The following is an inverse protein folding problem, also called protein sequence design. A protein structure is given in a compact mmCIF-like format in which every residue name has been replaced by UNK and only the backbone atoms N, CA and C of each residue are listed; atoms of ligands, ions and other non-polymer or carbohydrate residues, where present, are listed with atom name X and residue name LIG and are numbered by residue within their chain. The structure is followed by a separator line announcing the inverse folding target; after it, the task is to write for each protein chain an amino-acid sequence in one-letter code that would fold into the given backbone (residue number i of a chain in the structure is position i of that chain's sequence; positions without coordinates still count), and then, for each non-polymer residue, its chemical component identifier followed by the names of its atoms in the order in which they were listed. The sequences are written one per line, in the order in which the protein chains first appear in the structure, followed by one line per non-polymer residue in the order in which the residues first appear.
data_IF_317804582990
#
_entry.id   IF_317804582990
#
_cell.length_a   1.000
_cell.length_b   1.000
_cell.length_c   1.000
_cell.angle_alpha   90.00
_cell.angle_beta   90.00
_cell.angle_gamma   90.00
#
_symmetry.space_group_name_H-M   'P 1'
#
loop_
_entity.id
_entity.type
_entity.pdbx_description
1 polymer ?
#
# COMPACT_ATOMS: atom_id res chain seq x y z
N UNK A 1 26.97 2.98 21.08
CA UNK A 1 27.67 1.97 20.07
C UNK A 1 29.24 1.79 20.01
N UNK A 2 29.40 0.41 20.36
CA UNK A 2 31.15 -0.13 20.59
C UNK A 2 30.53 -1.13 21.92
N UNK A 3 30.68 -2.51 22.12
CA UNK A 3 31.67 -3.18 21.49
C UNK A 3 31.57 -4.44 20.77
N UNK A 4 32.12 -5.02 19.55
CA UNK A 4 32.45 -6.45 19.70
C UNK A 4 33.91 -6.06 18.86
N UNK A 5 34.64 -6.55 19.99
CA UNK A 5 36.39 -7.07 19.07
C UNK A 5 36.69 -8.51 19.83
N UNK A 6 37.01 -9.55 19.21
CA UNK A 6 37.68 -10.68 19.48
C UNK A 6 39.37 -10.27 19.50
N UNK A 7 39.99 -9.82 18.81
CA UNK A 7 41.24 -9.85 18.13
C UNK A 7 41.64 -8.94 17.05
N UNK A 8 40.81 -7.82 16.69
CA UNK A 8 40.13 -7.05 15.48
C UNK A 8 40.09 -5.43 15.84
N UNK A 9 41.10 -4.64 15.80
CA UNK A 9 40.75 -3.39 15.77
C UNK A 9 39.12 -2.54 15.77
N UNK A 10 39.38 -1.37 16.13
CA UNK A 10 37.70 -0.42 15.68
C UNK A 10 37.91 -0.28 14.34
N UNK A 11 36.90 -0.98 13.41
CA UNK A 11 36.42 -1.21 11.91
C UNK A 11 35.97 0.19 11.87
N UNK A 12 36.39 1.18 10.92
CA UNK A 12 36.21 2.11 10.18
C UNK A 12 35.07 2.52 9.76
N UNK A 13 34.38 3.64 10.31
CA UNK A 13 32.77 3.90 9.73
C UNK A 13 32.50 3.58 8.70
N UNK A 14 33.52 4.44 7.62
CA UNK A 14 33.32 3.90 6.22
C UNK A 14 33.30 2.84 5.84
N UNK A 15 34.11 1.87 6.45
CA UNK A 15 34.59 0.44 5.93
C UNK A 15 32.75 -0.39 6.37
N UNK A 16 32.65 -0.17 7.55
CA UNK A 16 31.13 -0.37 7.85
C UNK A 16 30.31 -0.11 6.88
N UNK A 17 30.12 1.18 6.06
CA UNK A 17 29.24 1.75 5.49
C UNK A 17 29.16 0.82 4.22
N UNK A 18 30.54 1.07 3.52
CA UNK A 18 30.95 -0.09 2.43
C UNK A 18 30.56 -1.83 2.55
N UNK A 19 30.10 -2.11 3.20
CA UNK A 19 29.62 -3.84 3.47
C UNK A 19 28.04 -3.75 3.81
N UNK A 20 27.35 -2.55 4.28
CA UNK A 20 26.29 -2.14 4.26
C UNK A 20 25.70 -2.02 3.37
N UNK A 21 26.17 -1.12 2.00
CA UNK A 21 26.18 -0.89 1.03
C UNK A 21 26.22 -2.48 0.43
N UNK A 22 27.21 -2.72 0.09
CA UNK A 22 27.35 -3.94 -0.47
C UNK A 22 26.56 -5.05 -0.22
N UNK A 23 25.87 -5.34 0.61
CA UNK A 23 25.34 -6.18 1.25
C UNK A 23 23.51 -5.90 0.28
N UNK A 24 23.26 -4.50 0.61
CA UNK A 24 22.30 -3.92 0.61
C UNK A 24 21.87 -4.30 -1.35
N UNK A 25 23.30 -4.08 -1.83
CA UNK A 25 23.11 -3.75 -3.04
C UNK A 25 22.98 -5.46 -3.66
N UNK A 26 23.45 -6.67 -3.18
CA UNK A 26 23.28 -7.74 -3.06
C UNK A 26 22.29 -8.12 -3.03
N UNK A 27 21.49 -8.15 -1.95
CA UNK A 27 19.95 -8.30 -1.63
C UNK A 27 19.18 -7.45 -2.41
N UNK A 28 19.18 -6.53 -2.73
CA UNK A 28 17.92 -5.84 -3.69
C UNK A 28 18.32 -5.71 -5.01
N UNK A 29 19.70 -5.71 -5.71
CA UNK A 29 19.44 -5.76 -6.83
C UNK A 29 20.12 -7.03 -7.15
N UNK A 30 19.98 -8.31 -6.23
CA UNK A 30 20.37 -9.79 -7.35
C UNK A 30 19.38 -9.63 -8.29
N UNK A 31 19.67 -10.42 -9.59
CA UNK A 31 19.43 -11.45 -10.89
C UNK A 31 19.04 -12.44 -10.42
N UNK A 32 17.78 -12.83 -10.82
CA UNK A 32 17.73 -14.10 -11.24
C UNK A 32 18.58 -15.06 -12.06
N UNK A 33 19.31 -16.22 -11.77
CA UNK A 33 19.53 -17.20 -11.93
C UNK A 33 19.05 -18.17 -13.34
N UNK A 34 17.87 -18.12 -12.88
CA UNK A 34 16.96 -18.92 -13.76
C UNK A 34 15.46 -18.39 -13.59
N UNK A 35 14.91 -18.56 -14.82
CA UNK A 35 13.26 -18.34 -15.19
C UNK A 35 12.81 -19.38 -15.19
N UNK A 36 11.34 -19.84 -14.17
CA UNK A 36 10.49 -20.97 -14.81
C UNK A 36 9.09 -20.68 -15.08
N UNK A 37 8.34 -21.12 -15.84
CA UNK A 37 7.27 -21.42 -16.09
C UNK A 37 6.64 -22.56 -15.65
N UNK A 38 5.19 -22.22 -15.87
CA UNK A 38 4.04 -23.31 -15.86
C UNK A 38 2.71 -22.84 -16.60
N UNK A 39 1.79 -23.61 -16.90
CA UNK A 39 0.67 -23.40 -17.20
C UNK A 39 -0.26 -23.10 -15.44
N UNK A 40 -0.79 -21.97 -16.14
CA UNK A 40 -1.62 -21.28 -15.06
C UNK A 40 -2.45 -22.44 -13.86
N UNK A 41 -3.30 -23.48 -14.61
CA UNK A 41 -3.83 -24.53 -14.46
C UNK A 41 -3.39 -25.77 -14.03
N UNK A 42 -1.69 -26.09 -14.37
CA UNK A 42 -1.12 -27.12 -13.88
C UNK A 42 -0.44 -27.28 -12.83
N UNK A 43 -0.58 -28.16 -11.77
CA UNK A 43 -0.04 -28.55 -10.68
C UNK A 43 0.62 -29.77 -10.12
N UNK A 44 0.82 -30.63 -11.19
CA UNK A 44 1.80 -31.80 -11.25
C UNK A 44 3.13 -31.68 -10.56
N UNK A 45 3.32 -32.70 -10.33
CA UNK A 45 5.07 -32.78 -10.16
C UNK A 45 6.01 -32.40 -10.82
N UNK A 46 6.68 -31.20 -10.98
CA UNK A 46 7.84 -31.37 -12.27
C UNK A 46 7.02 -30.38 -13.72
N UNK A 47 6.07 -29.90 -12.92
CA UNK A 47 5.01 -29.07 -14.30
C UNK A 47 6.42 -27.41 -14.74
N UNK A 48 6.84 -27.67 -13.67
CA UNK A 48 7.84 -25.97 -14.28
C UNK A 48 8.94 -26.35 -15.22
N UNK A 49 8.85 -25.79 -16.41
CA UNK A 49 9.83 -25.38 -17.19
C UNK A 49 11.12 -24.48 -17.23
N UNK A 50 11.43 -24.29 -17.73
CA UNK A 50 12.96 -23.23 -18.33
C UNK A 50 11.95 -22.35 -18.97
N UNK A 51 12.22 -20.92 -18.44
CA UNK A 51 11.88 -20.10 -19.12
C UNK A 51 12.41 -19.12 -20.21
N UNK A 52 11.98 -18.34 -21.34
CA UNK A 52 12.59 -17.67 -22.03
C UNK A 52 12.07 -15.99 -21.92
N UNK A 53 12.71 -15.04 -22.15
CA UNK A 53 12.15 -13.71 -22.01
C UNK A 53 11.00 -13.63 -22.89
N UNK A 54 10.72 -14.75 -24.05
CA UNK A 54 9.18 -14.44 -24.55
C UNK A 54 8.42 -15.17 -23.81
N UNK A 55 8.19 -16.14 -22.90
CA UNK A 55 7.44 -16.89 -22.03
C UNK A 55 7.55 -15.62 -20.91
N UNK A 56 8.64 -14.95 -20.45
CA UNK A 56 8.36 -13.92 -19.24
C UNK A 56 7.08 -12.69 -19.40
N UNK A 57 7.82 -12.09 -21.07
CA UNK A 57 6.94 -11.05 -21.45
C UNK A 57 5.74 -11.42 -21.87
N UNK A 58 4.96 -12.60 -22.37
CA UNK A 58 4.00 -12.92 -22.41
C UNK A 58 2.99 -13.91 -22.08
N UNK A 59 3.78 -13.60 -20.60
CA UNK A 59 3.38 -14.91 -19.80
C UNK A 59 1.64 -14.48 -19.32
N UNK A 60 1.31 -13.65 -19.27
CA UNK A 60 -0.41 -13.29 -18.44
C UNK A 60 -1.29 -14.02 -19.98
N UNK A 61 -0.40 -13.12 -20.74
CA UNK A 61 -1.40 -13.36 -21.96
C UNK A 61 -1.89 -14.50 -22.79
N UNK A 62 -0.75 -15.38 -22.26
CA UNK A 62 -0.43 -17.62 -22.58
C UNK A 62 -1.22 -18.02 -21.31
N UNK A 63 -1.48 -17.19 -20.01
CA UNK A 63 -1.79 -18.14 -19.00
C UNK A 63 -1.01 -19.01 -18.39
N UNK A 64 0.14 -18.20 -18.41
CA UNK A 64 1.44 -18.77 -17.79
C UNK A 64 1.54 -18.39 -16.30
N UNK A 65 2.50 -19.16 -15.48
CA UNK A 65 2.79 -18.60 -14.20
C UNK A 65 4.02 -18.60 -14.54
N UNK A 66 5.10 -17.77 -14.05
CA UNK A 66 6.29 -17.16 -13.96
C UNK A 66 6.72 -17.52 -12.86
N UNK A 67 8.04 -17.24 -12.49
CA UNK A 67 8.55 -17.45 -11.61
C UNK A 67 10.18 -16.99 -11.80
N UNK A 68 11.26 -16.42 -10.88
CA UNK A 68 12.61 -16.09 -10.85
C UNK A 68 13.23 -16.97 -9.75
N UNK A 69 13.99 -17.85 -9.95
CA UNK A 69 14.81 -17.98 -9.22
C UNK A 69 15.91 -17.80 -8.48
N UNK A 70 16.23 -17.45 -7.85
CA UNK A 70 17.80 -16.64 -7.28
C UNK A 70 18.53 -17.95 -6.52
N UNK A 71 19.68 -17.21 -6.47
CA UNK A 71 20.98 -18.56 -5.97
C UNK A 71 21.16 -18.30 -4.64
N UNK A 72 20.46 -16.78 -3.81
CA UNK A 72 20.31 -16.37 -2.64
C UNK A 72 18.83 -15.86 -2.27
N UNK A 73 18.31 -16.37 -1.21
CA UNK A 73 16.61 -15.95 -0.74
C UNK A 73 16.53 -13.99 -1.02
N UNK A 74 15.91 -14.03 -1.77
CA UNK A 74 16.05 -12.09 -1.97
C UNK A 74 15.08 -11.83 -0.72
N UNK A 75 15.71 -10.79 -0.45
CA UNK A 75 14.24 -10.10 0.46
C UNK A 75 13.37 -9.96 0.03
N UNK A 76 12.29 -10.50 0.68
CA UNK A 76 10.45 -10.35 0.19
C UNK A 76 10.34 -8.51 0.35
N UNK A 77 10.47 -8.40 -1.24
CA UNK A 77 10.29 -6.29 -1.28
C UNK A 77 8.28 -6.72 -0.75
N UNK A 78 8.44 -5.86 -0.02
CA UNK A 78 7.37 -4.97 0.93
C UNK A 78 6.17 -4.95 -0.39
N UNK A 79 4.53 -5.69 -0.58
CA UNK A 79 3.58 -6.00 -1.52
C UNK A 79 3.53 -4.45 -1.62
N UNK A 80 4.08 -4.19 -3.35
CA UNK A 80 4.09 -2.81 -3.56
C UNK A 80 2.79 -2.87 -4.60
N UNK A 81 2.05 -2.01 -3.59
CA UNK A 81 0.61 -1.30 -4.19
C UNK A 81 0.92 -0.78 -5.97
N UNK A 82 0.41 -2.20 -6.80
CA UNK A 82 0.78 -1.50 -7.95
C UNK A 82 -0.85 -0.86 -8.53
N UNK A 83 -1.39 0.60 -9.03
CA UNK A 83 -1.81 0.71 -10.14
C UNK A 83 -1.72 0.76 -11.52
N UNK A 84 -2.44 0.01 -12.44
CA UNK A 84 -2.06 -0.24 -13.76
C UNK A 84 -2.70 0.79 -14.56
N UNK A 85 -2.29 1.50 -15.25
CA UNK A 85 -2.92 2.11 -16.61
C UNK A 85 -2.35 1.46 -17.69
N UNK A 86 -2.73 1.23 -18.88
CA UNK A 86 -1.96 1.16 -20.35
C UNK A 86 -0.68 0.20 -19.64
N UNK A 87 -1.56 -0.96 -19.07
CA UNK A 87 -0.04 -2.15 -18.91
C UNK A 87 1.30 -1.72 -18.31
N UNK A 88 1.26 -0.24 -17.32
CA UNK A 88 2.15 0.07 -16.94
C UNK A 88 2.03 0.35 -15.37
N UNK A 89 2.46 0.62 -14.49
CA UNK A 89 2.37 0.73 -12.74
C UNK A 89 1.95 2.26 -12.80
N UNK A 90 1.58 3.12 -12.47
CA UNK A 90 1.69 4.82 -12.43
C UNK A 90 1.75 5.00 -11.32
N UNK A 91 2.34 4.16 -10.44
CA UNK A 91 2.80 4.51 -9.03
C UNK A 91 4.53 4.03 -9.24
N UNK A 92 4.99 3.41 -9.91
CA UNK A 92 6.47 2.45 -9.82
C UNK A 92 6.92 2.78 -11.35
N UNK A 93 5.78 2.92 -12.26
CA UNK A 93 6.31 2.59 -13.97
C UNK A 93 7.27 0.67 -13.98
N UNK A 94 6.55 -0.05 -13.29
CA UNK A 94 6.80 -1.22 -13.81
C UNK A 94 5.50 -1.74 -14.45
N UNK A 95 5.66 -2.87 -15.49
CA UNK A 95 5.03 -3.32 -16.55
C UNK A 95 4.06 -4.13 -15.70
N UNK A 96 3.10 -4.44 -15.95
CA UNK A 96 2.24 -5.29 -15.79
C UNK A 96 2.86 -7.16 -15.96
N UNK A 97 3.22 -7.39 -17.25
CA UNK A 97 3.82 -8.33 -17.27
C UNK A 97 5.07 -9.08 -16.83
N UNK A 98 5.63 -8.00 -15.86
CA UNK A 98 6.71 -8.05 -14.75
C UNK A 98 5.98 -8.62 -13.38
N UNK A 99 5.05 -8.04 -13.12
CA UNK A 99 3.96 -8.25 -11.61
C UNK A 99 4.10 -9.82 -11.59
N UNK A 100 4.83 -10.10 -10.31
CA UNK A 100 4.87 -11.63 -10.12
C UNK A 100 3.76 -11.65 -9.45
N UNK A 101 3.38 -13.22 -9.40
CA UNK A 101 2.25 -13.35 -8.49
C UNK A 101 1.57 -13.24 -7.21
N UNK A 102 2.78 -12.76 -6.56
CA UNK A 102 2.49 -11.74 -5.28
C UNK A 102 1.70 -10.50 -5.45
N UNK A 103 1.32 -10.13 -6.64
CA UNK A 103 0.53 -9.09 -6.69
C UNK A 103 -1.05 -9.45 -6.60
N UNK A 104 -1.37 -9.80 -5.47
CA UNK A 104 -3.01 -9.31 -5.17
C UNK A 104 -3.02 -7.64 -4.89
N UNK A 105 -4.17 -7.31 -5.71
CA UNK A 105 -4.44 -5.65 -5.41
C UNK A 105 -5.30 -6.11 -3.94
N UNK A 106 -4.26 -5.68 -2.88
CA UNK A 106 -5.37 -4.62 -1.74
C UNK A 106 -6.19 -4.14 -2.19
N UNK A 107 -7.09 -4.29 -2.77
CA UNK A 107 -8.70 -3.93 -3.10
C UNK A 107 -8.96 -3.44 -1.51
N UNK A 108 -8.79 -2.89 -0.82
CA UNK A 108 -9.69 -2.18 0.43
C UNK A 108 -9.02 -0.71 0.02
N UNK A 109 -10.24 -0.76 -1.44
CA UNK A 109 -10.80 1.08 -1.22
C UNK A 109 -11.40 1.24 0.00
N UNK A 110 -9.99 1.64 1.25
CA UNK A 110 -10.47 2.27 2.31
C UNK A 110 -10.80 3.47 1.97
N UNK A 111 -12.26 3.53 2.25
CA UNK A 111 -13.22 4.79 1.83
C UNK A 111 -12.94 5.49 2.89
N UNK A 112 -12.93 6.64 1.81
CA UNK A 112 -12.37 7.98 2.65
C UNK A 112 -13.70 8.22 4.04
N UNK A 113 -14.65 7.98 4.07
CA UNK A 113 -15.50 7.78 4.92
C UNK A 113 -15.38 7.21 6.22
N UNK A 114 -14.60 6.04 6.03
CA UNK A 114 -13.79 5.29 7.06
C UNK A 114 -12.80 5.63 7.71
N UNK A 115 -12.16 7.14 7.47
CA UNK A 115 -10.74 7.64 7.66
C UNK A 115 -11.59 8.59 8.90
N UNK A 116 -12.86 9.41 9.59
CA UNK A 116 -12.74 9.51 10.59
C UNK A 116 -12.04 8.97 11.88
N UNK A 117 -11.20 9.18 12.96
CA UNK A 117 -10.94 8.67 14.03
C UNK A 117 -12.34 8.54 14.82
N UNK A 118 -13.40 8.83 14.94
CA UNK A 118 -14.57 8.45 15.77
C UNK A 118 -15.38 9.02 14.57
N UNK A 119 -16.80 8.29 15.45
CA UNK A 119 -18.13 8.35 14.77
C UNK A 119 -18.98 9.75 13.97
N UNK A 120 -19.03 9.74 13.51
CA UNK A 120 -19.45 11.30 12.69
C UNK A 120 -21.12 11.18 13.65
N UNK A 121 -22.04 10.67 13.67
CA UNK A 121 -23.01 10.49 14.38
C UNK A 121 -23.09 11.23 16.05
N UNK A 122 -21.57 11.21 16.56
CA UNK A 122 -21.83 11.70 18.05
C UNK A 122 -22.21 13.25 17.72
N UNK A 123 -21.30 13.85 16.57
CA UNK A 123 -21.82 15.80 16.30
C UNK A 123 -23.04 15.81 16.24
N UNK A 124 -24.13 14.96 15.95
CA UNK A 124 -25.25 15.92 15.96
C UNK A 124 -25.63 16.37 16.85
N UNK A 125 -25.69 15.20 18.22
CA UNK A 125 -26.50 16.21 19.24
C UNK A 125 -25.95 17.65 20.09
N UNK A 126 -24.43 17.32 19.86
CA UNK A 126 -23.61 18.58 20.01
C UNK A 126 -24.16 20.27 18.84
N UNK A 127 -24.17 19.34 17.66
CA UNK A 127 -24.44 20.73 16.85
C UNK A 127 -26.02 21.41 17.35
N UNK A 128 -27.18 20.42 17.35
CA UNK A 128 -28.17 20.45 17.66
C UNK A 128 -28.83 21.46 19.15
N UNK A 129 -27.68 21.12 19.92
CA UNK A 129 -27.20 22.40 21.12
C UNK A 129 -26.98 23.38 20.61
N UNK A 130 -25.97 23.40 19.79
CA UNK A 130 -25.65 24.97 19.23
C UNK A 130 -26.62 25.68 18.25
N UNK A 131 -27.84 25.43 17.68
CA UNK A 131 -28.56 25.76 17.39
C UNK A 131 -29.98 25.98 18.20
N UNK A 132 -29.89 25.21 19.26
CA UNK A 132 -30.55 25.35 20.69
C UNK A 132 -30.56 26.23 21.89
N UNK A 133 -28.97 26.62 21.52
CA UNK A 133 -28.56 27.46 22.43
C UNK A 133 -29.01 28.99 23.46
N UNK A 134 -29.33 28.64 24.86
CA UNK A 134 -29.91 29.68 25.75
C UNK A 134 -29.62 30.90 25.50
N UNK A 135 -30.74 31.98 25.67
CA UNK A 135 -30.97 33.39 25.31
C UNK A 135 -29.71 34.26 26.47
N UNK A 136 -28.88 33.47 26.87
CA UNK A 136 -27.50 34.07 27.57
C UNK A 136 -26.66 34.85 26.70
N UNK A 137 -26.56 34.59 25.06
CA UNK A 137 -25.68 34.95 23.95
C UNK A 137 -26.49 36.13 23.46
N UNK A 138 -25.99 37.22 22.74
CA UNK A 138 -26.04 38.05 22.12
C UNK A 138 -27.01 37.73 21.26
N UNK A 139 -27.93 38.25 20.43
CA UNK A 139 -28.81 37.65 19.29
C UNK A 139 -27.91 37.42 18.28
N UNK A 140 -27.10 38.81 17.96
CA UNK A 140 -26.33 38.01 16.47
C UNK A 140 -25.81 37.07 16.56
N UNK A 141 -24.80 36.77 17.59
CA UNK A 141 -24.05 35.80 17.74
C UNK A 141 -24.47 33.74 17.86
N UNK A 142 -25.70 34.40 18.78
CA UNK A 142 -26.53 33.43 18.48
C UNK A 142 -27.10 33.15 17.44
N UNK A 143 -28.04 33.88 16.26
CA UNK A 143 -28.39 33.73 15.03
C UNK A 143 -27.10 33.21 14.02
N UNK A 144 -25.99 33.90 14.36
CA UNK A 144 -24.22 33.49 13.13
C UNK A 144 -24.27 31.65 13.78
N UNK A 145 -23.72 31.53 15.19
CA UNK A 145 -23.82 30.04 15.39
C UNK A 145 -24.98 29.08 14.77
N UNK A 146 -25.99 29.07 14.98
CA UNK A 146 -27.12 28.44 14.64
C UNK A 146 -26.91 28.45 13.22
N UNK A 147 -27.18 29.31 12.53
CA UNK A 147 -26.98 29.36 10.67
C UNK A 147 -25.62 28.27 10.60
N UNK A 148 -24.42 28.84 11.15
CA UNK A 148 -23.30 27.77 11.24
C UNK A 148 -23.04 26.15 11.51
N UNK A 149 -24.08 26.13 12.83
CA UNK A 149 -24.18 24.90 13.10
C UNK A 149 -25.57 24.12 12.07
N UNK A 150 -26.02 24.79 12.03
CA UNK A 150 -27.32 24.06 10.78
C UNK A 150 -26.83 23.61 9.66
N UNK A 151 -25.93 24.44 9.11
CA UNK A 151 -24.86 24.14 8.12
C UNK A 151 -23.89 23.13 8.11
N UNK A 152 -23.40 23.02 9.18
CA UNK A 152 -22.77 21.78 9.47
C UNK A 152 -23.11 20.33 9.86
N UNK A 153 -24.80 20.42 10.57
CA UNK A 153 -25.34 19.79 10.35
C UNK A 153 -25.51 18.63 9.13
N UNK A 154 -26.32 19.82 8.51
CA UNK A 154 -26.98 19.30 6.72
C UNK A 154 -25.86 18.54 6.28
N UNK A 155 -24.50 19.29 6.33
CA UNK A 155 -22.98 18.07 5.61
C UNK A 155 -23.07 17.17 6.16
N UNK A 156 -22.98 17.09 7.60
CA UNK A 156 -22.55 15.52 8.39
C UNK A 156 -23.50 14.61 8.07
N UNK A 157 -25.10 14.90 7.96
CA UNK A 157 -26.54 14.17 7.95
C UNK A 157 -26.10 13.82 6.40
N UNK A 158 -25.83 14.65 5.38
CA UNK A 158 -25.60 13.96 3.91
C UNK A 158 -24.21 13.33 4.20
N UNK A 159 -23.48 13.21 4.61
CA UNK A 159 -22.10 12.64 4.86
C UNK A 159 -22.18 11.39 5.23
N UNK A 160 -23.30 10.86 6.53
CA UNK A 160 -23.98 9.96 7.05
C UNK A 160 -24.64 8.56 6.69
N UNK A 161 -25.41 9.67 5.46
CA UNK A 161 -26.54 9.28 4.23
C UNK A 161 -25.70 8.45 3.31
N UNK A 162 -24.30 8.70 2.75
CA UNK A 162 -23.73 8.51 1.97
C UNK A 162 -23.02 7.11 2.84
N UNK A 163 -22.18 7.14 3.67
CA UNK A 163 -21.58 6.25 4.18
C UNK A 163 -22.11 5.03 4.52
N UNK A 164 -23.81 5.04 4.76
CA UNK A 164 -24.65 4.02 5.15
C UNK A 164 -24.89 3.47 4.05
N UNK A 165 -24.75 4.24 2.65
CA UNK A 165 -25.50 3.16 1.42
C UNK A 165 -24.36 2.36 0.84
N UNK A 166 -23.15 2.15 1.01
CA UNK A 166 -22.23 1.56 0.45
C UNK A 166 -21.73 0.15 1.66
#
# INVERSE_FOLDING_TARGET
MRRVDPAGGAVAANQVRTWADTLMTALYSAQPVRWEYRLKDDFKPGCWAQADAGHVYAAHQRGLVVRALFETPRVVQPEKLHEFRGRVCVRCGDSEDWAGPDCEPLIQTVDPRTLLPFDPSWLIQPLQWLIDAPAHLNTYDRRHRAAQAAFLLEKLEAHIQECNKS
#
